data_IF_298324915586
#
_entry.id   IF_298324915586
#
_cell.length_a   1.000
_cell.length_b   1.000
_cell.length_c   1.000
_cell.angle_alpha   90.00
_cell.angle_beta   90.00
_cell.angle_gamma   90.00
#
_symmetry.space_group_name_H-M   'P 1'
#
loop_
_entity.id
_entity.type
_entity.pdbx_description
1 polymer ?
#
# COMPACT_ATOMS: atom_id res chain seq x y z
N UNK A 1 67.10 0.48 -27.56
CA UNK A 1 65.76 -0.32 -26.98
C UNK A 1 65.77 -0.48 -25.55
N UNK A 2 64.94 0.80 -24.84
CA UNK A 2 64.42 0.34 -23.04
C UNK A 2 64.14 -0.86 -23.05
N UNK A 3 64.10 -1.75 -21.74
CA UNK A 3 64.06 -2.65 -21.54
C UNK A 3 62.30 -2.95 -20.96
N UNK A 4 61.50 -3.62 -22.01
CA UNK A 4 60.30 -3.48 -21.44
C UNK A 4 59.89 -4.27 -20.08
N UNK A 5 60.93 -4.94 -19.21
CA UNK A 5 60.97 -5.64 -17.91
C UNK A 5 60.17 -4.42 -17.05
N UNK A 6 60.65 -3.20 -16.93
CA UNK A 6 59.96 -2.55 -16.04
C UNK A 6 58.37 -1.69 -16.05
N UNK A 7 57.97 -1.36 -17.66
CA UNK A 7 57.22 -1.06 -18.16
C UNK A 7 55.89 -2.23 -17.78
N UNK A 8 56.00 -3.17 -18.36
CA UNK A 8 55.39 -4.33 -18.17
C UNK A 8 55.30 -4.77 -16.45
N UNK A 9 56.06 -4.47 -15.47
CA UNK A 9 55.56 -4.79 -13.87
C UNK A 9 54.76 -3.94 -13.80
N UNK A 10 55.26 -2.40 -14.23
CA UNK A 10 54.12 -1.43 -13.79
C UNK A 10 52.76 -1.66 -14.25
N UNK A 11 52.44 -2.24 -15.28
CA UNK A 11 51.35 -2.38 -15.75
C UNK A 11 50.77 -3.19 -15.02
N UNK A 12 51.57 -4.70 -14.78
CA UNK A 12 50.87 -5.38 -14.11
C UNK A 12 50.33 -5.25 -12.42
N UNK A 13 51.22 -4.58 -11.79
CA UNK A 13 51.07 -3.96 -10.74
C UNK A 13 49.64 -2.97 -10.60
N UNK A 14 49.68 -2.03 -11.54
CA UNK A 14 48.45 -1.47 -11.78
C UNK A 14 47.13 -1.83 -11.93
N UNK A 15 47.12 -2.60 -12.79
CA UNK A 15 45.93 -3.95 -12.99
C UNK A 15 45.97 -4.67 -11.53
N UNK A 16 46.20 -4.94 -10.51
CA UNK A 16 46.19 -6.04 -9.58
C UNK A 16 46.01 -4.64 -8.45
N UNK A 17 46.30 -3.95 -8.02
CA UNK A 17 45.97 -2.24 -7.64
C UNK A 17 44.42 -1.72 -7.91
N UNK A 18 44.05 -2.01 -9.38
CA UNK A 18 42.85 -1.25 -9.67
C UNK A 18 41.79 -2.85 -9.57
N UNK A 19 41.95 -3.96 -9.84
CA UNK A 19 41.54 -5.31 -9.65
C UNK A 19 41.07 -5.61 -8.03
N UNK A 20 41.87 -4.68 -7.20
CA UNK A 20 41.91 -4.98 -5.85
C UNK A 20 40.42 -3.58 -5.37
N UNK A 21 40.67 -2.52 -5.97
CA UNK A 21 40.22 -1.31 -6.02
C UNK A 21 38.41 -1.78 -5.87
N UNK A 22 38.41 -2.03 -7.14
CA UNK A 22 36.99 -2.99 -7.50
C UNK A 22 36.62 -3.80 -7.32
N UNK A 23 37.38 -4.73 -6.69
CA UNK A 23 36.88 -6.03 -5.90
C UNK A 23 36.21 -5.12 -4.31
N UNK A 24 36.93 -4.42 -3.60
CA UNK A 24 36.86 -3.76 -2.89
C UNK A 24 35.85 -2.44 -2.76
N UNK A 25 35.54 -2.43 -3.80
CA UNK A 25 34.02 -1.43 -4.13
C UNK A 25 32.67 -2.15 -4.08
N UNK A 26 33.24 -3.31 -5.28
CA UNK A 26 31.71 -3.83 -4.93
C UNK A 26 31.59 -5.13 -3.97
N UNK A 27 32.06 -5.07 -2.84
CA UNK A 27 31.79 -5.82 -1.66
C UNK A 27 31.49 -4.97 -0.75
N UNK A 28 32.20 -3.43 -0.70
CA UNK A 28 31.74 -2.12 -0.18
C UNK A 28 29.84 -2.15 -0.40
N UNK A 29 29.74 -1.99 -1.50
CA UNK A 29 28.32 -1.85 -2.48
C UNK A 29 27.49 -2.57 -2.24
N UNK A 30 27.71 -4.22 -2.42
CA UNK A 30 27.08 -5.27 -1.74
C UNK A 30 26.58 -5.16 -0.20
N UNK A 31 27.72 -5.47 0.39
CA UNK A 31 27.21 -4.91 2.17
C UNK A 31 26.57 -3.70 2.20
N UNK A 32 26.28 -2.51 1.58
CA UNK A 32 25.14 -1.67 1.69
C UNK A 32 23.92 -2.07 1.87
N UNK A 33 23.88 -2.22 -0.31
CA UNK A 33 22.88 -2.99 -0.91
C UNK A 33 21.75 -3.99 -0.56
N UNK A 34 22.48 -5.48 0.16
CA UNK A 34 21.80 -6.53 0.49
C UNK A 34 21.19 -5.64 2.08
N UNK A 35 21.52 -5.50 3.26
CA UNK A 35 20.30 -5.07 4.16
C UNK A 35 19.08 -3.74 3.50
N UNK A 36 19.60 -3.11 2.42
CA UNK A 36 18.73 -2.31 2.01
C UNK A 36 17.38 -2.98 1.33
N UNK A 37 18.07 -3.86 0.70
CA UNK A 37 17.24 -4.50 0.06
C UNK A 37 16.42 -5.71 0.47
N UNK A 38 16.88 -6.31 2.26
CA UNK A 38 16.33 -7.30 2.88
C UNK A 38 15.15 -6.41 3.65
N UNK A 39 15.50 -4.86 3.97
CA UNK A 39 14.58 -4.01 4.46
C UNK A 39 12.90 -3.79 3.78
N UNK A 40 13.56 -3.42 2.38
CA UNK A 40 12.66 -3.34 1.42
C UNK A 40 11.58 -4.51 0.69
N UNK A 41 11.87 -5.71 0.59
CA UNK A 41 11.82 -7.08 0.04
C UNK A 41 10.37 -7.39 0.68
N UNK A 42 10.03 -7.50 1.91
CA UNK A 42 8.57 -7.89 2.85
C UNK A 42 7.96 -6.88 2.17
N UNK A 43 8.16 -5.31 2.34
CA UNK A 43 7.78 -4.41 1.65
C UNK A 43 6.67 -4.64 0.13
N UNK A 44 7.67 -4.67 -0.75
CA UNK A 44 7.56 -4.91 -2.03
C UNK A 44 6.81 -5.87 -2.33
N UNK A 45 6.98 -6.67 -1.47
CA UNK A 45 6.17 -7.96 -2.10
C UNK A 45 5.04 -8.11 -1.65
N UNK A 46 4.35 -7.29 -0.20
CA UNK A 46 3.41 -7.32 0.03
C UNK A 46 2.15 -6.12 -1.07
N UNK A 47 3.09 -5.22 -1.20
CA UNK A 47 2.93 -4.36 -2.16
C UNK A 47 2.66 -4.98 -3.62
N UNK A 48 3.32 -5.68 -4.21
CA UNK A 48 3.23 -6.55 -5.36
C UNK A 48 1.90 -7.31 -5.18
N UNK A 49 1.56 -8.05 -4.12
CA UNK A 49 0.33 -9.24 -3.73
C UNK A 49 -0.79 -8.24 -3.77
N UNK A 50 -1.10 -6.78 -3.12
CA UNK A 50 -2.36 -5.71 -3.15
C UNK A 50 -2.49 -5.56 -4.80
N UNK A 51 -1.33 -5.07 -5.80
CA UNK A 51 -1.24 -4.39 -6.74
C UNK A 51 -2.07 -5.84 -7.21
N UNK A 52 -1.30 -6.29 -7.38
CA UNK A 52 -1.84 -8.12 -7.90
C UNK A 52 -3.53 -8.55 -8.42
N UNK A 53 -3.70 -8.45 -7.09
CA UNK A 53 -5.44 -8.89 -6.69
C UNK A 53 -5.92 -7.98 -7.21
N UNK A 54 -5.85 -6.33 -7.15
CA UNK A 54 -6.58 -5.10 -7.32
C UNK A 54 -6.67 -5.51 -9.49
N UNK A 55 -5.33 -5.95 -9.71
CA UNK A 55 -5.73 -6.21 -11.20
C UNK A 55 -6.29 -7.40 -11.55
N UNK A 56 -6.14 -8.69 -11.03
CA UNK A 56 -7.28 -9.34 -11.35
C UNK A 56 -8.55 -8.84 -11.07
N UNK A 57 -9.23 -8.00 -10.26
CA UNK A 57 -10.85 -7.47 -9.64
C UNK A 57 -11.06 -6.89 -10.87
N UNK A 58 -10.26 -5.90 -11.02
CA UNK A 58 -10.32 -4.69 -11.81
C UNK A 58 -10.32 -4.14 -13.28
N UNK A 59 -8.85 -5.70 -13.09
CA UNK A 59 -7.70 -5.14 -14.95
C UNK A 59 -7.04 -4.39 -14.94
N UNK A 60 -6.82 -4.04 -16.17
CA UNK A 60 -5.64 -2.88 -16.72
C UNK A 60 -6.42 -2.06 -16.97
N UNK A 61 -7.64 -2.05 -17.59
CA UNK A 61 -8.51 -0.60 -17.22
C UNK A 61 -8.92 0.00 -16.05
N UNK A 62 -7.88 0.50 -15.26
CA UNK A 62 -8.17 2.40 -14.58
C UNK A 62 -9.75 2.23 -14.58
N UNK A 63 -10.84 2.17 -13.75
CA UNK A 63 -12.16 2.55 -13.78
C UNK A 63 -11.31 4.22 -13.11
N UNK A 64 -12.44 4.96 -14.19
CA UNK A 64 -11.82 6.39 -14.05
C UNK A 64 -12.58 6.74 -12.46
N UNK A 65 -12.01 7.48 -11.43
CA UNK A 65 -12.20 8.31 -10.39
C UNK A 65 -11.37 6.89 -9.05
N UNK A 66 -11.07 5.57 -10.11
CA UNK A 66 -10.52 4.23 -9.24
C UNK A 66 -8.84 4.05 -8.91
N UNK A 67 -8.41 4.49 -8.08
CA UNK A 67 -6.56 4.23 -7.99
C UNK A 67 -6.20 3.32 -7.04
N UNK A 68 -5.73 2.11 -7.32
CA UNK A 68 -4.75 1.76 -6.44
C UNK A 68 -3.36 2.41 -5.90
N UNK A 69 -3.21 2.54 -4.47
CA UNK A 69 -1.56 3.16 -4.20
C UNK A 69 -1.29 1.65 -3.35
N UNK A 70 0.19 1.72 -2.88
CA UNK A 70 0.77 0.66 -2.25
C UNK A 70 -0.37 0.13 -1.34
N UNK A 71 -0.73 0.91 -0.52
CA UNK A 71 -1.19 0.10 0.93
C UNK A 71 -2.42 0.56 0.94
N UNK A 72 -3.19 1.37 -0.46
CA UNK A 72 -4.76 1.69 0.03
C UNK A 72 -5.66 2.12 -1.67
N UNK A 73 -6.37 2.09 -1.75
CA UNK A 73 -7.78 2.17 -2.81
C UNK A 73 -8.32 3.43 -2.80
N UNK A 74 -7.79 4.44 -3.58
CA UNK A 74 -8.85 5.45 -2.98
C UNK A 74 -10.41 5.73 -4.45
N UNK A 75 -10.66 6.57 -3.99
CA UNK A 75 -11.97 6.07 -5.00
C UNK A 75 -12.79 7.27 -4.99
N UNK A 76 -13.27 8.13 -5.85
CA UNK A 76 -14.28 9.00 -6.28
C UNK A 76 -15.25 9.12 -5.31
N UNK A 77 -15.69 9.87 -4.35
CA UNK A 77 -17.25 9.72 -3.66
C UNK A 77 -18.56 9.59 -5.16
N UNK A 78 -18.31 10.19 -5.79
CA UNK A 78 -19.12 10.23 -6.82
C UNK A 78 -19.65 8.77 -7.89
N UNK A 79 -18.45 8.28 -7.68
CA UNK A 79 -18.56 6.90 -8.25
C UNK A 79 -19.51 5.94 -7.35
N UNK A 80 -19.58 5.85 -6.19
CA UNK A 80 -20.62 4.95 -5.41
C UNK A 80 -21.32 5.67 -4.68
N UNK A 81 -21.15 7.11 -4.36
CA UNK A 81 -22.66 7.85 -3.43
C UNK A 81 -23.41 8.86 -4.40
N UNK A 82 -24.36 9.18 -4.11
CA UNK A 82 -25.04 10.30 -4.46
C UNK A 82 -24.33 11.68 -3.82
N UNK A 83 -24.67 12.83 -4.23
CA UNK A 83 -24.39 14.43 -3.22
C UNK A 83 -25.10 14.42 -1.82
N UNK A 84 -26.64 13.73 -1.79
CA UNK A 84 -27.06 12.84 -0.51
C UNK A 84 -26.35 11.83 0.54
N UNK A 85 -25.67 11.25 -0.07
CA UNK A 85 -24.85 10.66 0.55
C UNK A 85 -25.63 8.77 0.16
N UNK A 86 -26.47 8.66 -0.48
CA UNK A 86 -26.99 7.18 -1.05
C UNK A 86 -26.26 6.69 -1.88
N UNK A 87 -26.20 5.26 -1.90
CA UNK A 87 -25.22 4.59 -2.72
C UNK A 87 -26.22 4.64 -3.87
N UNK A 88 -25.15 5.02 -4.92
CA UNK A 88 -25.85 5.17 -6.47
C UNK A 88 -25.96 3.32 -7.02
N UNK A 89 -27.43 2.98 -7.84
CA UNK A 89 -27.19 1.78 -8.17
C UNK A 89 -26.49 1.03 -9.28
N UNK A 90 -25.30 1.87 -9.79
CA UNK A 90 -24.19 1.68 -10.69
C UNK A 90 -23.14 0.92 -9.94
N UNK A 91 -23.09 1.81 -8.35
CA UNK A 91 -21.88 0.83 -7.26
C UNK A 91 -21.93 -0.42 -7.12
N UNK A 92 -22.88 -1.03 -7.49
CA UNK A 92 -23.06 -2.42 -6.75
C UNK A 92 -21.80 -3.45 -7.40
N UNK A 93 -21.43 -3.01 -8.75
CA UNK A 93 -20.30 -3.88 -8.92
C UNK A 93 -18.81 -3.55 -9.33
N UNK A 94 -19.12 -2.30 -8.15
CA UNK A 94 -17.60 -1.74 -8.08
C UNK A 94 -17.85 -2.47 -6.33
N UNK A 95 -18.45 -2.05 -5.49
CA UNK A 95 -18.94 -2.91 -4.36
C UNK A 95 -18.56 -4.19 -4.05
N UNK A 96 -19.26 -5.10 -5.15
CA UNK A 96 -18.95 -6.19 -5.06
C UNK A 96 -17.54 -6.90 -5.79
N UNK A 97 -17.06 -5.73 -6.35
CA UNK A 97 -15.38 -6.29 -7.29
C UNK A 97 -14.44 -5.96 -5.69
N UNK A 98 -15.16 -4.88 -5.07
CA UNK A 98 -13.92 -4.32 -3.70
C UNK A 98 -14.07 -5.14 -2.90
N UNK A 99 -15.17 -6.28 -2.06
CA UNK A 99 -15.41 -7.38 -1.52
C UNK A 99 -14.98 -8.25 -1.94
N UNK A 100 -14.80 -8.90 -3.25
CA UNK A 100 -14.02 -10.08 -4.10
C UNK A 100 -12.38 -9.90 -3.68
N UNK A 101 -12.10 -8.34 -3.65
CA UNK A 101 -10.76 -8.32 -3.70
C UNK A 101 -9.99 -8.21 -1.88
N UNK A 102 -11.21 -7.96 -1.42
CA UNK A 102 -10.39 -8.00 0.14
C UNK A 102 -10.42 -9.54 1.05
N UNK A 103 -11.67 -9.90 0.02
CA UNK A 103 -11.79 -11.73 0.01
C UNK A 103 -10.85 -12.44 -0.02
N UNK A 104 -9.80 -11.96 -1.46
CA UNK A 104 -8.96 -12.50 -1.74
C UNK A 104 -7.64 -12.29 -0.91
N UNK A 105 -7.45 -11.29 -0.55
CA UNK A 105 -6.65 -10.97 0.08
C UNK A 105 -6.70 -11.19 1.48
N UNK A 106 -7.71 -11.28 2.06
CA UNK A 106 -7.78 -11.88 4.00
C UNK A 106 -7.91 -13.64 3.96
N UNK A 107 -8.56 -14.15 2.60
CA UNK A 107 -8.31 -15.59 2.59
C UNK A 107 -7.04 -16.34 2.56
N UNK A 108 -5.97 -14.93 1.60
CA UNK A 108 -4.30 -15.67 1.64
C UNK A 108 -3.83 -15.78 3.22
N UNK A 109 -3.58 -16.96 3.41
CA UNK A 109 -2.88 -16.87 4.93
C UNK A 109 -1.59 -15.90 4.63
N UNK A 110 -0.50 -15.65 3.98
CA UNK A 110 0.54 -15.06 3.86
C UNK A 110 0.09 -13.70 3.71
N UNK A 111 -1.01 -13.50 3.10
CA UNK A 111 -0.96 -11.92 2.83
C UNK A 111 -1.71 -11.40 4.04
N UNK A 112 -2.41 -12.35 4.69
CA UNK A 112 -3.77 -11.85 5.76
C UNK A 112 -2.44 -11.34 6.62
N UNK A 113 -1.33 -12.26 7.24
CA UNK A 113 -0.76 -11.96 8.50
C UNK A 113 0.16 -10.70 8.64
N UNK A 114 0.18 -10.26 7.32
CA UNK A 114 0.86 -9.02 6.86
C UNK A 114 -0.52 -7.91 7.33
N UNK A 115 -2.01 -7.88 7.54
CA UNK A 115 -2.79 -6.69 7.48
C UNK A 115 -3.19 -7.03 9.05
N UNK A 116 -3.35 -5.57 9.57
CA UNK A 116 -3.68 -5.79 10.74
C UNK A 116 -5.07 -5.19 10.69
N UNK A 117 -5.45 -3.93 9.81
CA UNK A 117 -6.97 -3.74 9.82
C UNK A 117 -6.87 -2.71 8.48
N UNK A 118 -8.22 -2.93 7.94
CA UNK A 118 -8.40 -2.02 6.40
C UNK A 118 -9.09 -0.80 7.17
N UNK A 119 -8.90 0.71 6.94
CA UNK A 119 -9.88 1.65 7.51
C UNK A 119 -10.58 1.93 5.94
N UNK A 120 -11.97 2.07 6.45
CA UNK A 120 -12.93 2.69 5.30
C UNK A 120 -12.77 4.21 5.89
N UNK A 121 -12.32 4.73 4.84
CA UNK A 121 -12.00 6.39 5.99
C UNK A 121 -12.55 6.92 4.54
N UNK A 122 -14.01 8.35 4.88
CA UNK A 122 -14.47 9.05 4.42
C UNK A 122 -13.62 10.54 5.11
N UNK A 123 -13.59 11.63 3.90
CA UNK A 123 -13.20 12.70 4.68
C UNK A 123 -14.40 13.59 5.03
N UNK A 124 -14.24 14.85 5.52
CA UNK A 124 -15.46 16.29 5.95
C UNK A 124 -14.99 17.33 6.01
N UNK A 125 -15.84 18.38 5.56
CA UNK A 125 -15.26 19.61 5.44
C UNK A 125 -14.51 19.75 6.96
N UNK A 126 -13.63 20.85 7.32
CA UNK A 126 -13.12 20.88 8.52
C UNK A 126 -13.43 22.45 8.34
N UNK A 127 -13.87 23.56 7.54
CA UNK A 127 -13.84 24.81 7.46
C UNK A 127 -15.35 25.01 6.99
N UNK A 128 -15.70 26.01 7.97
CA UNK A 128 -17.15 26.66 8.30
C UNK A 128 -18.03 26.43 10.24
N UNK A 129 -19.15 26.65 10.11
CA UNK A 129 -19.29 26.98 11.26
C UNK A 129 -19.51 25.53 11.89
N UNK A 130 -19.45 25.88 12.97
CA UNK A 130 -19.42 24.86 13.90
C UNK A 130 -20.44 23.19 13.91
N UNK A 131 -21.37 24.07 13.47
CA UNK A 131 -23.30 23.08 13.53
C UNK A 131 -22.86 22.19 11.59
N UNK A 132 -21.85 22.66 10.80
CA UNK A 132 -22.09 21.99 9.49
C UNK A 132 -20.52 21.38 9.63
N UNK A 133 -19.38 21.43 10.04
CA UNK A 133 -18.58 20.60 10.39
C UNK A 133 -19.53 19.20 11.10
N UNK A 134 -20.44 19.33 12.13
CA UNK A 134 -20.77 18.05 12.83
C UNK A 134 -21.67 17.48 11.85
N UNK A 135 -22.62 18.10 10.68
CA UNK A 135 -23.35 17.65 10.43
C UNK A 135 -22.45 16.44 9.00
N UNK A 136 -21.21 17.15 8.65
CA UNK A 136 -20.76 16.42 7.63
C UNK A 136 -19.75 15.55 8.10
N UNK A 137 -19.76 15.41 9.47
CA UNK A 137 -18.84 14.21 10.19
C UNK A 137 -19.82 13.30 10.15
N UNK A 138 -21.17 13.64 11.02
CA UNK A 138 -22.32 12.69 10.68
C UNK A 138 -22.19 11.74 9.16
N UNK A 139 -22.60 12.72 8.42
CA UNK A 139 -23.09 12.08 7.23
C UNK A 139 -22.09 11.21 6.79
N UNK A 140 -20.24 11.67 6.64
CA UNK A 140 -19.26 10.87 6.14
C UNK A 140 -19.08 9.48 6.77
N UNK A 141 -19.37 9.30 8.39
CA UNK A 141 -19.89 8.33 9.37
C UNK A 141 -20.84 7.34 8.74
N UNK A 142 -22.20 8.11 8.38
CA UNK A 142 -23.00 7.24 8.07
C UNK A 142 -22.47 6.62 6.67
N UNK A 143 -22.17 7.16 5.99
CA UNK A 143 -21.42 6.59 4.41
C UNK A 143 -20.54 5.94 5.06
N UNK A 144 -19.33 6.05 5.33
CA UNK A 144 -18.26 5.06 5.76
C UNK A 144 -18.96 3.65 6.20
N UNK A 145 -20.19 3.83 7.25
CA UNK A 145 -20.60 2.39 7.82
C UNK A 145 -21.20 1.52 6.73
N UNK A 146 -22.27 2.56 5.81
CA UNK A 146 -22.98 2.08 4.90
C UNK A 146 -22.04 1.56 3.95
N UNK A 147 -20.79 1.86 3.67
CA UNK A 147 -20.23 1.53 2.03
C UNK A 147 -19.30 -0.19 3.49
N UNK A 148 -18.97 0.01 4.54
CA UNK A 148 -18.72 -1.11 5.14
C UNK A 148 -19.52 -2.29 5.13
N UNK A 149 -20.78 -1.76 5.61
CA UNK A 149 -22.04 -2.98 5.54
C UNK A 149 -22.13 -3.31 3.89
N UNK A 150 -22.26 -2.70 3.07
CA UNK A 150 -22.83 -3.60 1.39
C UNK A 150 -21.31 -4.25 1.36
N UNK A 151 -20.28 -4.18 1.84
CA UNK A 151 -19.46 -4.75 0.89
C UNK A 151 -19.05 -6.12 1.78
N UNK A 152 -19.55 -5.90 2.88
CA UNK A 152 -20.32 -7.64 3.66
C UNK A 152 -21.39 -7.88 2.67
N UNK A 153 -22.67 -7.42 2.63
CA UNK A 153 -23.93 -7.48 1.86
C UNK A 153 -23.61 -8.44 0.74
N UNK A 154 -22.75 -7.42 -0.20
CA UNK A 154 -22.33 -7.77 -1.38
C UNK A 154 -21.15 -9.34 -1.64
N UNK A 155 -20.36 -9.79 -0.40
CA UNK A 155 -19.80 -10.93 -0.41
C UNK A 155 -20.37 -11.52 1.26
N UNK A 156 -20.83 -12.61 1.59
CA UNK A 156 -21.34 -12.64 3.10
C UNK A 156 -19.89 -13.10 4.15
N UNK A 157 -19.28 -14.01 3.55
CA UNK A 157 -17.84 -14.55 3.71
C UNK A 157 -17.10 -13.71 4.37
N UNK A 158 -16.68 -12.58 3.74
CA UNK A 158 -15.71 -11.40 4.07
C UNK A 158 -16.80 -10.92 5.66
N UNK A 159 -18.00 -10.63 5.42
CA UNK A 159 -18.55 -10.45 7.38
C UNK A 159 -18.42 -11.27 7.87
N UNK A 160 -19.01 -12.94 7.73
CA UNK A 160 -18.75 -13.66 8.55
C UNK A 160 -17.34 -14.15 9.20
N UNK A 161 -16.48 -13.76 8.05
CA UNK A 161 -14.72 -14.55 8.85
C UNK A 161 -13.38 -13.43 9.37
N UNK A 162 -14.14 -12.07 8.55
CA UNK A 162 -13.04 -10.86 8.66
C UNK A 162 -13.11 -9.58 9.23
N UNK A 163 -15.12 -9.39 9.21
CA UNK A 163 -15.46 -8.26 9.90
C UNK A 163 -14.15 -7.54 10.86
N UNK A 164 -13.88 -8.38 11.50
CA UNK A 164 -13.27 -7.81 12.79
C UNK A 164 -11.60 -6.99 12.08
N UNK A 165 -11.39 -7.40 10.82
CA UNK A 165 -10.27 -6.58 10.11
C UNK A 165 -10.64 -5.49 9.26
N UNK A 166 -11.92 -4.80 9.88
CA UNK A 166 -12.47 -3.37 9.09
C UNK A 166 -12.71 -2.50 9.79
N UNK A 167 -12.62 -1.32 9.81
CA UNK A 167 -13.14 -0.18 10.50
C UNK A 167 -13.69 1.01 9.53
N UNK A 168 -14.83 1.31 9.73
CA UNK A 168 -15.17 3.02 9.02
C UNK A 168 -14.91 3.98 10.14
N UNK A 169 -13.89 4.84 9.41
CA UNK A 169 -13.63 6.07 10.02
C UNK A 169 -13.64 7.21 8.91
N UNK A 170 -13.73 8.53 9.94
CA UNK A 170 -14.25 9.64 9.38
C UNK A 170 -12.58 10.67 9.40
N UNK A 171 -12.15 11.43 8.69
CA UNK A 171 -10.85 12.46 9.05
C UNK A 171 -11.25 13.74 8.27
N UNK A 172 -10.84 14.97 9.26
CA UNK A 172 -10.90 16.52 8.54
C UNK A 172 -10.49 16.51 7.46
N UNK A 173 -11.02 17.05 6.31
CA UNK A 173 -10.48 17.54 5.04
C UNK A 173 -9.47 18.94 5.35
N UNK A 174 -8.42 18.36 5.13
CA UNK A 174 -7.23 19.50 4.95
C UNK A 174 -7.16 19.74 3.52
N UNK A 175 -7.78 21.07 3.29
CA UNK A 175 -7.01 21.94 2.19
C UNK A 175 -6.02 22.02 1.45
N UNK A 176 -4.74 21.79 2.09
CA UNK A 176 -3.35 21.76 1.24
C UNK A 176 -3.43 20.20 0.40
N UNK A 177 -4.10 19.20 0.63
CA UNK A 177 -4.18 18.03 -0.12
C UNK A 177 -5.18 17.77 -1.18
N UNK A 178 -5.92 19.20 -2.04
CA UNK A 178 -6.33 19.14 -3.19
C UNK A 178 -7.37 17.68 -3.34
N UNK A 179 -7.75 16.88 -2.48
CA UNK A 179 -8.49 15.64 -2.53
C UNK A 179 -9.37 15.67 -1.67
N UNK A 180 -10.68 16.25 -2.02
CA UNK A 180 -11.68 16.58 -1.62
C UNK A 180 -12.98 15.58 -2.71
N UNK A 181 -13.80 15.37 -1.60
CA UNK A 181 -14.45 13.85 -2.53
C UNK A 181 -13.95 12.45 -2.56
N UNK A 182 -12.60 12.23 -2.21
CA UNK A 182 -12.15 11.09 -1.50
C UNK A 182 -12.72 10.03 -0.85
N UNK A 183 -12.93 8.53 -1.45
CA UNK A 183 -13.09 7.76 -0.53
C UNK A 183 -12.18 6.84 -0.06
N UNK A 184 -11.08 6.60 0.77
CA UNK A 184 -9.94 5.43 1.15
C UNK A 184 -10.13 4.38 2.04
N UNK A 185 -10.22 3.22 1.49
CA UNK A 185 -9.97 2.46 1.42
C UNK A 185 -8.33 1.46 1.95
N UNK A 186 -8.24 1.91 3.09
CA UNK A 186 -6.45 1.53 3.57
C UNK A 186 -6.54 0.66 4.17
N UNK A 187 -5.52 -0.35 3.98
CA UNK A 187 -4.54 -1.29 4.50
C UNK A 187 -3.87 -0.99 5.29
N UNK A 188 -3.72 -1.24 6.35
CA UNK A 188 -2.65 -0.93 7.91
C UNK A 188 -2.09 -2.08 7.58
N UNK A 189 -0.32 -2.34 7.50
CA UNK A 189 0.31 -3.20 7.54
C UNK A 189 0.57 -4.16 8.92
N UNK A 190 0.64 -4.78 9.77
CA UNK A 190 0.55 -5.67 10.86
C UNK A 190 2.12 -5.61 11.35
N UNK A 191 2.27 -5.51 12.68
CA UNK A 191 3.63 -4.94 13.69
C UNK A 191 4.07 -6.35 12.63
N UNK A 192 3.89 -7.80 12.19
CA UNK A 192 4.83 -8.88 11.97
C UNK A 192 5.60 -7.93 10.67
N UNK A 193 5.34 -7.50 9.71
CA UNK A 193 5.43 -7.20 8.87
C UNK A 193 6.59 -6.09 9.07
N UNK A 194 6.49 -5.16 10.54
CA UNK A 194 7.91 -4.48 11.03
C UNK A 194 8.94 -5.49 11.73
N UNK A 195 8.48 -6.61 11.97
CA UNK A 195 9.38 -7.34 12.58
C UNK A 195 10.06 -8.55 11.86
N UNK A 196 9.95 -8.79 10.56
CA UNK A 196 10.12 -9.41 9.63
C UNK A 196 11.76 -8.57 9.30
N UNK A 197 10.77 -7.17 9.10
CA UNK A 197 11.95 -6.35 8.32
C UNK A 197 13.04 -6.25 9.64
N UNK A 198 13.09 -6.36 10.88
CA UNK A 198 14.01 -6.21 12.00
C UNK A 198 14.91 -7.74 11.41
N UNK A 199 13.92 -8.56 11.91
CA UNK A 199 14.66 -9.77 11.83
C UNK A 199 15.77 -9.41 10.84
N UNK A 200 15.48 -9.57 9.52
CA UNK A 200 16.54 -9.31 8.58
C UNK A 200 17.47 -8.82 8.81
N UNK A 201 17.58 -7.67 9.37
CA UNK A 201 18.20 -6.40 9.70
C UNK A 201 19.44 -7.43 10.78
N UNK A 202 18.98 -8.12 11.77
CA UNK A 202 19.86 -8.40 12.55
C UNK A 202 20.85 -9.63 11.67
N UNK A 203 20.39 -10.16 11.01
CA UNK A 203 21.17 -11.30 9.90
C UNK A 203 22.79 -10.34 9.35
N UNK A 204 22.73 -8.96 9.39
CA UNK A 204 23.77 -7.95 9.16
C UNK A 204 24.57 -7.71 9.85
N UNK A 205 23.98 -7.11 11.08
CA UNK A 205 24.63 -6.90 12.79
C UNK A 205 25.89 -7.35 13.24
N UNK A 206 26.02 -8.89 12.44
CA UNK A 206 27.10 -9.71 12.93
C UNK A 206 28.20 -9.79 11.79
#
# INVERSE_FOLDING_TARGET
MPPAGPVLSLLLIGLVVLSALLYYRAVKIQRFLEPALALSQPRNEFTRNISQTFQREFGALQVGGLQARTSSIVIDRSLLFTADGALRPSSTVIIKRLSRLFLSLLGDTRTRNNISIVLVSFRYPDDGPKLAIIAGREQAQQMAGLLQDSLYEAEPELGAKYKAYFAATVQPEHLRRGQSGVIELRIIPSELLHIEVLQKLVKYTH
#
